data_IF_901586058486
#
_entry.id   IF_901586058486
#
_cell.length_a   1.000
_cell.length_b   1.000
_cell.length_c   1.000
_cell.angle_alpha   90.00
_cell.angle_beta   90.00
_cell.angle_gamma   90.00
#
_symmetry.space_group_name_H-M   'P 1'
#
loop_
_entity.id
_entity.type
_entity.pdbx_description
1 polymer ?
#
# COMPACT_ATOMS: atom_id res chain seq x y z
N UNK A 1 7.58 -6.53 24.70
CA UNK A 1 7.78 -7.74 23.83
C UNK A 1 9.14 -8.05 23.36
N UNK A 2 9.76 -9.16 23.48
CA UNK A 2 11.12 -9.21 22.82
C UNK A 2 11.33 -8.57 21.53
N UNK A 3 12.36 -8.04 21.07
CA UNK A 3 12.91 -7.23 20.03
C UNK A 3 12.08 -7.79 18.60
N UNK A 4 12.32 -9.21 18.71
CA UNK A 4 12.13 -9.84 17.68
C UNK A 4 10.70 -9.47 16.91
N UNK A 5 9.71 -9.50 17.62
CA UNK A 5 8.20 -9.37 17.13
C UNK A 5 7.94 -7.88 17.29
N UNK A 6 8.75 -7.08 17.30
CA UNK A 6 8.13 -5.29 17.41
C UNK A 6 7.49 -5.11 15.76
N UNK A 7 6.14 -4.88 16.31
CA UNK A 7 5.15 -4.55 15.42
C UNK A 7 4.98 -3.04 15.36
N UNK A 8 4.95 -2.07 14.22
CA UNK A 8 4.76 -0.72 13.55
C UNK A 8 3.21 -0.74 12.68
N UNK A 9 2.97 -0.06 13.31
CA UNK A 9 1.84 0.74 11.97
C UNK A 9 2.15 1.93 11.83
N UNK A 10 2.26 1.96 10.28
CA UNK A 10 2.66 3.30 9.82
C UNK A 10 1.06 3.74 8.89
N UNK A 11 0.59 4.88 9.56
CA UNK A 11 -0.38 5.55 8.64
C UNK A 11 -0.17 6.75 8.26
N UNK A 12 -0.52 6.82 7.01
CA UNK A 12 -0.41 8.21 6.28
C UNK A 12 -1.82 9.11 6.28
N UNK A 13 -1.54 10.33 6.63
CA UNK A 13 -2.61 11.20 6.70
C UNK A 13 -2.33 12.59 5.90
N UNK A 14 -3.28 12.99 5.24
CA UNK A 14 -3.12 14.33 4.91
C UNK A 14 -4.62 15.25 5.08
N UNK A 15 -4.69 16.09 5.66
CA UNK A 15 -5.99 17.19 5.89
C UNK A 15 -7.22 16.44 6.22
N UNK A 16 -7.33 15.24 7.58
CA UNK A 16 -9.02 14.13 7.12
C UNK A 16 -8.02 13.65 8.83
N UNK A 17 -8.22 14.52 9.46
CA UNK A 17 -8.15 14.58 11.41
C UNK A 17 -9.47 13.14 11.72
N UNK A 18 -10.95 13.45 11.17
CA UNK A 18 -11.52 12.74 11.48
C UNK A 18 -11.83 11.13 11.72
N UNK A 19 -11.13 10.93 10.04
CA UNK A 19 -11.15 9.80 9.69
C UNK A 19 -9.86 8.78 10.33
N UNK A 20 -8.84 9.75 10.23
CA UNK A 20 -7.77 9.11 11.35
C UNK A 20 -7.68 9.13 12.62
N UNK A 21 -8.56 9.83 13.56
CA UNK A 21 -8.88 9.14 14.94
C UNK A 21 -10.13 8.05 15.06
N UNK A 22 -10.96 7.70 13.80
CA UNK A 22 -11.09 6.08 14.08
C UNK A 22 -10.14 5.02 13.55
N UNK A 23 -9.29 5.76 12.56
CA UNK A 23 -8.13 4.44 12.71
C UNK A 23 -7.38 4.77 14.17
N UNK A 24 -6.80 5.00 14.58
CA UNK A 24 -6.40 5.41 15.98
C UNK A 24 -7.17 4.87 17.10
N UNK A 25 -8.79 4.94 16.63
CA UNK A 25 -9.94 3.74 17.77
C UNK A 25 -9.61 2.56 17.12
N UNK A 26 -9.25 2.35 16.04
CA UNK A 26 -9.33 1.04 15.88
C UNK A 26 -8.12 -0.08 16.21
N UNK A 27 -7.28 0.93 15.85
CA UNK A 27 -5.65 0.14 16.18
C UNK A 27 -5.79 0.18 17.85
N UNK A 28 -6.02 1.06 18.74
CA UNK A 28 -6.16 0.96 20.29
C UNK A 28 -7.11 -0.52 20.58
N UNK A 29 -7.95 -0.93 20.02
CA UNK A 29 -9.12 -1.71 19.81
C UNK A 29 -8.25 -3.53 19.53
N UNK A 30 -7.36 -3.47 18.75
CA UNK A 30 -6.50 -4.40 18.36
C UNK A 30 -6.25 -5.87 19.46
N UNK A 31 -6.66 -7.14 19.21
CA UNK A 31 -5.93 -8.01 19.83
C UNK A 31 -4.09 -8.16 19.93
N UNK A 32 -3.97 -8.07 19.24
CA UNK A 32 -2.42 -7.80 19.17
C UNK A 32 -1.99 -6.09 18.80
N UNK A 33 -2.04 -5.31 19.71
CA UNK A 33 -1.61 -4.21 19.89
C UNK A 33 -0.58 -3.37 19.07
N UNK A 34 -0.37 -2.38 17.80
CA UNK A 34 1.42 -2.38 17.59
C UNK A 34 2.26 -1.75 18.91
N UNK A 35 3.04 -2.01 18.84
CA UNK A 35 4.74 -1.27 20.12
C UNK A 35 4.52 -0.16 19.33
N UNK A 36 4.49 0.13 17.81
CA UNK A 36 4.54 1.51 17.35
C UNK A 36 3.53 1.82 16.89
N UNK A 37 2.78 3.34 16.93
CA UNK A 37 1.69 3.96 16.00
C UNK A 37 2.43 5.04 15.41
N UNK A 38 2.97 5.04 13.96
CA UNK A 38 3.81 6.11 13.62
C UNK A 38 2.63 6.45 12.83
N UNK A 39 1.89 7.91 12.38
CA UNK A 39 1.17 8.79 12.51
C UNK A 39 1.94 9.45 11.55
N UNK A 40 1.95 9.48 9.98
CA UNK A 40 2.81 10.32 8.84
C UNK A 40 2.19 11.36 8.67
N UNK A 41 2.02 12.58 9.28
CA UNK A 41 1.32 13.75 8.70
C UNK A 41 2.00 14.58 7.67
N UNK A 42 1.50 14.47 6.48
CA UNK A 42 1.90 14.84 4.98
C UNK A 42 1.75 16.20 5.16
N UNK A 43 2.15 17.52 5.81
CA UNK A 43 2.28 18.43 5.89
C UNK A 43 0.40 18.93 5.92
N UNK A 44 -0.46 18.40 6.92
CA UNK A 44 -1.64 18.18 6.92
C UNK A 44 -1.94 20.22 7.46
N UNK A 45 -2.76 21.20 7.10
CA UNK A 45 -3.03 22.36 7.14
C UNK A 45 -4.29 22.40 8.37
N UNK A 46 -5.07 21.36 8.79
CA UNK A 46 -6.54 21.67 9.55
C UNK A 46 -5.74 21.26 11.30
N UNK A 47 -6.68 20.46 11.88
CA UNK A 47 -6.46 19.94 13.19
C UNK A 47 -5.84 18.85 13.55
N UNK A 48 -5.57 17.82 12.48
CA UNK A 48 -4.48 17.01 12.52
C UNK A 48 -3.25 16.78 13.24
N UNK A 49 -2.62 17.89 12.78
CA UNK A 49 -1.57 17.94 14.21
C UNK A 49 -1.81 17.80 15.58
N UNK A 50 -2.75 18.87 16.26
CA UNK A 50 -3.16 18.66 17.59
C UNK A 50 -3.65 17.30 17.85
N UNK A 51 -4.61 16.86 17.33
CA UNK A 51 -5.56 15.82 17.25
C UNK A 51 -4.69 14.85 17.62
N UNK A 52 -3.66 14.49 16.64
CA UNK A 52 -2.22 13.02 17.14
C UNK A 52 -1.63 13.59 18.14
N UNK A 53 -1.08 14.87 18.40
CA UNK A 53 -0.33 15.29 19.74
C UNK A 53 -1.27 15.00 20.97
N UNK A 54 -2.55 15.52 21.11
CA UNK A 54 -3.37 14.93 22.02
C UNK A 54 -3.22 13.74 22.35
N UNK A 55 -3.36 12.69 21.13
CA UNK A 55 -3.65 11.36 21.69
C UNK A 55 -2.54 10.62 22.29
N UNK A 56 -1.34 11.57 21.58
CA UNK A 56 -0.03 10.84 21.88
C UNK A 56 0.38 10.85 23.42
N UNK A 57 -0.30 11.88 24.26
CA UNK A 57 -0.33 12.04 25.32
C UNK A 57 -0.95 11.03 26.39
N UNK A 58 -1.67 10.28 25.76
CA UNK A 58 -2.68 9.33 26.39
C UNK A 58 -1.83 8.13 26.21
N UNK A 59 -1.69 8.05 24.72
CA UNK A 59 -1.14 6.49 24.29
C UNK A 59 0.13 6.37 23.97
N UNK A 60 1.20 5.65 24.77
CA UNK A 60 2.39 6.00 24.50
C UNK A 60 3.14 5.36 23.27
N UNK A 61 1.99 4.38 22.09
CA UNK A 61 2.69 3.69 21.67
C UNK A 61 2.88 4.78 20.03
N UNK A 62 1.97 6.04 20.56
CA UNK A 62 1.82 6.64 19.44
C UNK A 62 3.00 7.19 19.12
N UNK A 63 3.57 7.83 17.57
CA UNK A 63 4.89 8.64 17.09
C UNK A 63 4.21 9.55 16.43
N UNK A 64 4.52 11.01 16.19
CA UNK A 64 3.88 11.78 15.01
C UNK A 64 4.92 12.24 14.48
N UNK A 65 5.19 11.87 13.13
CA UNK A 65 6.24 12.04 12.16
C UNK A 65 5.53 13.32 11.59
N UNK A 66 5.80 14.69 11.39
CA UNK A 66 5.42 15.73 10.36
C UNK A 66 6.33 16.07 9.54
N UNK A 67 5.88 15.98 8.30
CA UNK A 67 6.95 16.46 6.89
C UNK A 67 6.30 17.20 6.46
N UNK A 68 7.80 18.38 5.77
CA UNK A 68 7.51 19.43 5.78
C UNK A 68 7.07 20.21 4.27
N UNK A 69 6.46 19.32 3.80
CA UNK A 69 5.76 19.17 2.44
C UNK A 69 4.87 18.30 1.84
N UNK A 70 3.79 18.07 1.03
CA UNK A 70 2.89 17.31 0.88
C UNK A 70 3.59 15.93 -0.13
N UNK A 71 3.99 15.07 -0.18
CA UNK A 71 5.23 14.26 -1.08
C UNK A 71 3.88 12.96 -1.49
N UNK A 72 2.97 13.09 -1.33
CA UNK A 72 1.85 12.20 -1.65
C UNK A 72 2.05 10.75 -1.01
N UNK A 73 1.21 10.04 -1.25
CA UNK A 73 1.15 8.82 -0.63
C UNK A 73 2.37 7.98 -0.34
N UNK A 74 3.13 7.57 -1.43
CA UNK A 74 4.39 6.98 -1.50
C UNK A 74 5.07 7.77 -0.80
N UNK A 75 5.19 9.24 -1.15
CA UNK A 75 6.58 9.82 0.15
C UNK A 75 5.95 9.53 1.40
N UNK A 76 4.89 9.60 1.45
CA UNK A 76 4.27 9.27 3.19
C UNK A 76 4.62 7.82 4.07
N UNK A 77 4.56 6.81 3.06
CA UNK A 77 4.60 5.61 3.25
C UNK A 77 5.89 5.42 3.20
N UNK A 78 7.14 5.98 2.46
CA UNK A 78 8.69 6.10 2.45
C UNK A 78 8.96 6.06 3.60
N UNK A 79 8.93 7.33 4.30
CA UNK A 79 8.89 8.35 4.78
C UNK A 79 8.82 7.71 6.27
N UNK A 80 7.58 7.10 6.42
CA UNK A 80 7.01 6.21 7.46
C UNK A 80 7.94 5.01 8.13
N UNK A 81 8.05 4.36 6.85
CA UNK A 81 8.47 2.88 6.52
C UNK A 81 10.26 3.12 6.99
N UNK A 82 10.41 3.85 6.67
CA UNK A 82 11.97 4.21 7.10
C UNK A 82 11.99 4.70 8.33
N UNK A 83 11.53 5.52 9.37
CA UNK A 83 11.57 5.81 10.51
C UNK A 83 11.06 4.78 11.72
N UNK A 84 10.31 4.14 11.24
CA UNK A 84 9.52 2.74 11.80
C UNK A 84 10.57 1.68 11.77
N UNK A 85 11.65 1.52 10.35
CA UNK A 85 13.08 1.12 10.22
C UNK A 85 14.00 1.11 11.52
N UNK A 86 14.35 2.21 11.41
CA UNK A 86 15.13 2.82 12.65
C UNK A 86 14.83 2.83 13.87
N UNK A 87 13.78 2.95 14.30
CA UNK A 87 12.90 2.49 15.50
C UNK A 87 13.04 0.93 15.66
N UNK A 88 13.50 0.20 14.81
CA UNK A 88 13.96 -1.38 15.62
C UNK A 88 12.71 -1.99 15.02
N UNK A 89 11.32 -1.62 14.21
CA UNK A 89 10.71 -2.48 13.74
C UNK A 89 10.45 -4.21 13.13
N UNK A 90 9.97 -4.76 13.61
CA UNK A 90 10.29 -5.96 12.71
C UNK A 90 9.14 -6.51 11.60
N UNK A 91 8.23 -6.01 11.93
CA UNK A 91 6.98 -5.78 11.13
C UNK A 91 6.29 -4.57 11.22
N UNK A 92 5.91 -4.28 9.72
CA UNK A 92 5.41 -3.23 9.32
C UNK A 92 3.72 -3.22 8.51
N UNK A 93 2.82 -2.88 9.23
CA UNK A 93 1.57 -2.87 8.89
C UNK A 93 1.23 -1.21 8.43
N UNK A 94 0.95 -1.44 6.96
CA UNK A 94 0.58 0.13 6.41
C UNK A 94 -0.15 0.02 6.21
N UNK A 95 -0.94 1.21 6.33
CA UNK A 95 -2.12 1.54 5.94
C UNK A 95 -2.63 3.38 5.57
N UNK A 96 -3.72 3.73 4.81
CA UNK A 96 -4.35 4.80 4.79
C UNK A 96 -5.60 5.33 6.07
N UNK A 97 -5.40 6.73 6.12
CA UNK A 97 -6.23 7.74 7.29
C UNK A 97 -7.64 7.21 7.29
N UNK A 98 -7.96 6.16 6.06
CA UNK A 98 -9.60 6.34 5.86
C UNK A 98 -9.82 4.32 6.07
N UNK A 99 -8.73 3.60 6.31
CA UNK A 99 -9.26 2.28 6.29
C UNK A 99 -9.09 1.58 7.78
N UNK A 100 -10.56 1.02 8.04
CA UNK A 100 -10.46 0.55 9.68
C UNK A 100 -10.38 -0.46 9.83
N UNK A 101 -9.31 -1.32 10.22
CA UNK A 101 -9.49 -2.86 11.03
C UNK A 101 -9.64 -3.25 11.56
N UNK A 102 -10.48 -4.67 11.59
CA UNK A 102 -11.45 -4.90 12.67
C UNK A 102 -10.22 -5.87 13.36
N UNK A 103 -11.15 -5.90 15.10
CA UNK A 103 -10.20 -5.84 16.01
C UNK A 103 -9.03 -7.49 16.04
N UNK A 104 -9.08 -8.19 15.30
CA UNK A 104 -8.34 -9.26 15.22
C UNK A 104 -6.95 -8.61 14.08
N UNK A 105 -7.65 -8.11 13.18
CA UNK A 105 -7.07 -7.63 11.64
C UNK A 105 -5.16 -8.06 11.67
N UNK A 106 -4.68 -7.22 12.79
CA UNK A 106 -3.15 -7.50 12.94
C UNK A 106 -2.64 -8.80 12.91
N UNK A 107 -3.46 -9.11 13.95
CA UNK A 107 -3.01 -10.56 14.80
C UNK A 107 -2.98 -11.81 13.71
N UNK A 108 -3.95 -11.59 12.68
CA UNK A 108 -4.34 -12.43 11.62
C UNK A 108 -3.21 -12.77 10.76
N UNK A 109 -2.61 -11.18 10.18
CA UNK A 109 -1.88 -11.42 9.18
C UNK A 109 -0.13 -11.81 9.88
N UNK A 110 0.05 -11.58 11.22
CA UNK A 110 0.70 -11.84 12.15
C UNK A 110 1.27 -13.35 11.88
N UNK A 111 -0.15 -13.88 12.34
CA UNK A 111 -0.19 -15.40 13.22
C UNK A 111 0.04 -16.15 11.51
N UNK A 112 -0.45 -15.53 10.71
CA UNK A 112 -0.38 -15.97 8.89
C UNK A 112 0.80 -15.96 8.53
N UNK A 113 1.64 -15.32 9.15
CA UNK A 113 3.00 -15.10 8.62
C UNK A 113 4.24 -15.81 8.96
N UNK A 114 3.78 -15.99 10.95
CA UNK A 114 4.69 -17.42 11.43
C UNK A 114 4.07 -18.35 10.95
N UNK A 115 2.80 -18.98 11.13
CA UNK A 115 2.26 -20.17 10.81
C UNK A 115 2.94 -20.83 9.51
N UNK A 116 2.96 -19.56 8.25
CA UNK A 116 3.54 -19.82 7.12
C UNK A 116 4.91 -20.33 7.41
N UNK A 117 6.09 -19.81 7.77
CA UNK A 117 7.18 -20.07 8.18
C UNK A 117 7.56 -20.78 8.70
N UNK A 118 6.54 -21.25 10.03
CA UNK A 118 6.40 -22.71 10.85
C UNK A 118 6.67 -24.19 9.93
N UNK A 119 5.55 -24.09 9.12
CA UNK A 119 5.33 -24.89 8.05
C UNK A 119 6.03 -25.18 6.66
N UNK A 120 6.81 -24.61 6.34
CA UNK A 120 7.63 -23.93 5.01
C UNK A 120 8.92 -23.30 5.03
N UNK A 121 9.70 -24.05 3.85
CA UNK A 121 11.21 -23.46 3.94
C UNK A 121 11.45 -21.99 3.74
N UNK A 122 10.70 -21.58 2.75
CA UNK A 122 10.14 -20.29 2.82
C UNK A 122 9.30 -19.37 3.58
N UNK A 123 9.77 -18.18 3.18
CA UNK A 123 8.64 -16.69 4.13
C UNK A 123 8.09 -16.21 3.13
N UNK A 124 7.07 -15.85 3.52
CA UNK A 124 6.00 -14.61 2.56
C UNK A 124 6.92 -13.19 2.44
N UNK A 125 6.61 -12.55 1.46
CA UNK A 125 7.36 -11.09 1.28
C UNK A 125 6.74 -9.96 2.25
N UNK A 126 5.36 -10.59 2.46
CA UNK A 126 4.33 -9.88 3.12
C UNK A 126 3.20 -10.74 3.30
N UNK A 127 2.37 -9.76 4.26
CA UNK A 127 0.71 -10.51 4.19
C UNK A 127 -0.15 -9.66 4.18
N UNK A 128 -1.03 -9.77 3.29
CA UNK A 128 -2.47 -8.20 3.09
C UNK A 128 -3.34 -8.89 3.30
N UNK A 129 -4.74 -7.77 3.89
CA UNK A 129 -6.17 -8.27 4.36
C UNK A 129 -7.08 -8.63 3.00
N UNK A 130 -8.28 -9.38 3.43
CA UNK A 130 -9.23 -9.14 3.00
C UNK A 130 -9.90 -7.52 3.02
N UNK A 131 -9.80 -6.81 2.20
CA UNK A 131 -10.86 -5.13 2.49
C UNK A 131 -12.04 -4.98 1.83
N UNK A 132 -12.74 -4.57 2.76
CA UNK A 132 -13.88 -4.67 2.32
C UNK A 132 -14.46 -2.86 2.00
N UNK A 133 -15.25 -2.81 1.50
CA UNK A 133 -15.95 -1.23 1.44
C UNK A 133 -17.11 -1.27 2.44
N UNK A 134 -17.46 0.33 2.36
CA UNK A 134 -18.70 0.41 3.63
C UNK A 134 -19.94 -0.02 3.27
N UNK A 135 -20.62 -0.64 2.62
CA UNK A 135 -21.76 -1.25 2.43
C UNK A 135 -21.33 -3.22 2.13
N UNK A 136 -19.86 -3.26 2.67
CA UNK A 136 -20.42 -4.89 3.06
C UNK A 136 -19.20 -5.45 2.23
N UNK A 137 -19.39 -5.43 0.72
CA UNK A 137 -18.80 -5.66 -0.58
C UNK A 137 -17.76 -5.81 -0.80
N UNK A 138 -16.70 -6.41 -1.40
CA UNK A 138 -15.09 -6.35 -1.50
C UNK A 138 -14.63 -4.96 -2.19
N UNK A 139 -13.63 -4.66 -1.71
CA UNK A 139 -13.17 -3.28 -2.60
C UNK A 139 -12.66 -3.78 -3.67
N UNK A 140 -13.07 -3.48 -5.09
CA UNK A 140 -12.48 -3.79 -6.12
C UNK A 140 -10.83 -2.97 -6.43
N UNK A 141 -10.69 -1.75 -5.96
CA UNK A 141 -9.36 -1.13 -5.77
C UNK A 141 -8.24 -1.79 -5.41
N UNK A 142 -8.90 -2.85 -4.43
CA UNK A 142 -7.78 -3.03 -3.01
C UNK A 142 -7.61 -4.89 -3.57
N UNK A 143 -8.49 -5.28 -4.30
CA UNK A 143 -8.59 -6.62 -4.58
C UNK A 143 -6.44 -7.31 -4.89
N UNK A 144 -6.11 -8.01 -4.29
CA UNK A 144 -5.08 -8.43 -4.67
C UNK A 144 -4.75 -9.09 -5.70
N UNK A 145 -3.48 -9.70 -6.58
CA UNK A 145 -3.17 -10.18 -7.56
C UNK A 145 -2.52 -11.55 -7.18
N UNK A 146 -3.51 -12.48 -7.69
CA UNK A 146 -3.15 -13.70 -7.55
C UNK A 146 -1.55 -13.94 -7.97
N UNK A 147 -0.74 -15.25 -8.02
CA UNK A 147 -0.05 -15.52 -8.61
C UNK A 147 -0.33 -16.42 -10.04
N UNK A 148 0.32 -16.56 -11.03
CA UNK A 148 -0.27 -17.14 -12.01
C UNK A 148 -0.88 -19.17 -11.92
N UNK A 149 -0.29 -19.95 -10.62
CA UNK A 149 -0.49 -20.85 -10.46
C UNK A 149 -1.07 -20.96 -8.59
N UNK A 150 -1.30 -19.81 -8.54
CA UNK A 150 -2.53 -20.25 -7.29
C UNK A 150 -3.09 -21.26 -6.64
N UNK A 151 -4.11 -21.78 -7.65
CA UNK A 151 -4.70 -22.79 -7.38
C UNK A 151 -3.81 -24.18 -6.59
N UNK A 152 -2.49 -23.92 -7.46
CA UNK A 152 -1.82 -25.05 -6.41
C UNK A 152 -1.33 -24.92 -4.77
N UNK A 153 -1.61 -23.83 -4.78
CA UNK A 153 -1.12 -22.84 -3.10
C UNK A 153 -2.56 -23.21 -2.24
N UNK A 154 -3.57 -22.65 -2.65
CA UNK A 154 -5.23 -22.58 -2.18
C UNK A 154 -5.16 -24.18 -1.44
N UNK A 155 -5.69 -24.68 -0.21
CA UNK A 155 -5.84 -25.66 0.51
C UNK A 155 -7.57 -25.14 1.53
N UNK A 156 -8.07 -25.92 0.86
CA UNK A 156 -9.18 -25.69 1.93
C UNK A 156 -9.43 -25.17 3.55
N UNK A 157 -7.97 -25.83 4.54
CA UNK A 157 -7.62 -25.94 5.20
C UNK A 157 -6.71 -24.90 5.73
N UNK A 158 -6.20 -24.23 4.85
CA UNK A 158 -4.87 -22.87 5.14
C UNK A 158 -6.02 -21.57 5.19
N UNK A 159 -5.41 -21.04 6.00
CA UNK A 159 -6.40 -19.61 5.76
C UNK A 159 -5.53 -18.58 4.86
N UNK A 160 -4.85 -18.65 3.99
CA UNK A 160 -4.43 -17.80 3.23
C UNK A 160 -4.16 -18.63 1.25
N UNK A 161 -3.62 -17.66 0.73
CA UNK A 161 -3.46 -17.81 -1.19
C UNK A 161 -2.33 -17.29 -0.95
N UNK A 162 -1.82 -17.73 -1.58
CA UNK A 162 -0.37 -16.64 -2.29
C UNK A 162 -0.73 -15.86 -3.66
N UNK A 163 -0.40 -14.63 -3.13
CA UNK A 163 -0.20 -13.34 -3.81
C UNK A 163 0.58 -12.63 -4.33
N UNK A 164 1.08 -11.83 -5.58
CA UNK A 164 2.47 -11.11 -5.95
C UNK A 164 2.22 -9.78 -6.04
N UNK A 165 0.79 -9.53 -5.40
CA UNK A 165 0.42 -7.70 -5.36
C UNK A 165 -0.45 -7.84 -4.58
N UNK A 166 -0.60 -6.64 -3.48
CA UNK A 166 -1.92 -5.68 -3.13
C UNK A 166 -1.84 -4.28 -2.71
N UNK A 167 -2.93 -3.45 -2.51
CA UNK A 167 -2.82 -2.11 -2.30
C UNK A 167 -1.99 -2.03 -0.90
N UNK A 168 -1.74 -0.84 -0.24
CA UNK A 168 -1.09 -0.15 1.04
C UNK A 168 -2.36 -0.22 2.01
N UNK A 169 -3.39 -0.03 1.68
CA UNK A 169 -4.68 0.03 2.25
C UNK A 169 -4.76 -0.98 3.70
N UNK A 170 -4.20 -2.22 3.87
CA UNK A 170 -3.49 -3.72 5.10
C UNK A 170 -2.92 -4.10 4.52
N UNK A 171 -1.46 -4.13 4.58
CA UNK A 171 -0.11 -5.15 4.47
C UNK A 171 0.78 -4.93 5.48
N UNK A 172 1.06 -6.29 5.85
CA UNK A 172 1.86 -6.49 6.76
C UNK A 172 3.44 -7.19 6.19
N UNK A 173 4.13 -6.41 6.20
CA UNK A 173 5.55 -6.32 5.65
C UNK A 173 6.50 -6.86 6.57
N UNK A 174 7.58 -7.87 6.80
CA UNK A 174 8.65 -8.51 7.59
C UNK A 174 9.63 -7.36 7.15
N UNK A 175 10.38 -7.29 8.63
CA UNK A 175 11.78 -6.19 8.10
C UNK A 175 12.75 -7.08 7.50
N UNK A 176 13.20 -7.90 7.20
CA UNK A 176 13.63 -8.96 6.03
C UNK A 176 13.29 -8.67 4.46
N UNK A 177 11.89 -8.38 4.17
CA UNK A 177 11.84 -7.73 2.81
C UNK A 177 12.21 -6.36 2.60
N UNK A 178 12.17 -5.39 3.97
CA UNK A 178 12.63 -4.00 3.46
C UNK A 178 14.04 -4.18 3.30
N UNK A 179 14.89 -4.78 4.44
CA UNK A 179 16.39 -4.68 4.42
C UNK A 179 16.96 -4.98 3.16
N UNK A 180 15.80 -6.19 1.83
CA UNK A 180 16.45 -6.73 0.97
C UNK A 180 16.35 -5.73 -0.22
N UNK A 181 14.93 -5.57 -0.31
CA UNK A 181 13.98 -4.98 -1.29
C UNK A 181 14.97 -3.52 -1.59
N UNK A 182 14.49 -2.55 -0.17
CA UNK A 182 14.71 -1.39 0.10
C UNK A 182 13.02 -0.70 -0.03
N UNK A 183 13.27 0.41 0.47
CA UNK A 183 11.69 1.12 0.84
C UNK A 183 10.92 1.60 -0.62
N UNK A 184 9.23 1.90 -0.47
CA UNK A 184 8.82 1.98 -1.57
C UNK A 184 9.18 3.53 -1.99
N UNK A 185 8.99 3.79 -3.46
CA UNK A 185 9.73 4.68 -4.45
C UNK A 185 8.70 5.80 -3.88
N UNK A 186 9.54 6.73 -3.30
CA UNK A 186 8.98 8.58 -2.88
C UNK A 186 8.86 8.80 -4.34
N UNK A 187 9.35 9.27 -4.95
CA UNK A 187 9.26 9.92 -6.33
C UNK A 187 7.42 9.32 -7.06
N UNK A 188 7.12 8.84 -6.84
CA UNK A 188 6.16 7.93 -7.33
C UNK A 188 4.85 8.94 -7.08
N UNK A 189 5.13 9.70 -6.02
CA UNK A 189 4.06 10.68 -5.38
C UNK A 189 2.48 10.08 -4.84
N UNK A 190 1.86 9.82 -6.49
CA UNK A 190 0.36 8.70 -5.92
C UNK A 190 0.44 8.11 -7.08
N UNK A 191 -0.15 6.44 -6.49
CA UNK A 191 -0.64 5.75 -7.57
C UNK A 191 0.55 4.67 -8.30
N UNK A 192 0.07 3.37 -8.00
CA UNK A 192 1.42 2.07 -8.58
C UNK A 192 2.16 2.18 -7.77
N UNK A 193 2.20 3.28 -6.76
CA UNK A 193 3.66 2.69 -5.85
C UNK A 193 3.24 1.33 -4.81
N UNK A 194 2.07 1.03 -4.55
CA UNK A 194 1.76 -0.29 -3.76
C UNK A 194 2.42 -1.71 -4.32
N UNK A 195 1.42 -1.83 -5.76
CA UNK A 195 1.77 -2.27 -7.13
C UNK A 195 3.19 -2.87 -6.87
N UNK A 196 3.97 -1.66 -7.72
CA UNK A 196 5.39 -1.55 -7.46
C UNK A 196 6.21 -2.22 -6.51
N UNK A 197 5.65 -1.76 -5.42
CA UNK A 197 6.72 -2.62 -4.05
C UNK A 197 6.35 -3.84 -3.22
N UNK A 198 5.17 -4.25 -3.64
CA UNK A 198 4.81 -5.19 -3.46
C UNK A 198 5.27 -6.67 -4.50
N UNK A 199 5.21 -6.38 -5.88
CA UNK A 199 5.61 -6.70 -6.81
C UNK A 199 7.52 -7.11 -6.45
N UNK A 200 7.99 -5.85 -6.27
CA UNK A 200 9.15 -5.99 -5.96
C UNK A 200 9.95 -7.04 -5.17
N UNK A 201 8.90 -6.76 -3.54
CA UNK A 201 9.70 -7.43 -2.83
C UNK A 201 9.12 -8.82 -3.19
N UNK A 202 8.06 -9.41 -3.65
CA UNK A 202 7.54 -10.51 -3.93
C UNK A 202 8.70 -11.29 -5.12
N UNK A 203 9.55 -10.65 -5.44
CA UNK A 203 10.59 -11.56 -6.41
C UNK A 203 11.75 -12.55 -5.40
N UNK A 204 11.57 -12.24 -4.40
CA UNK A 204 11.95 -13.16 -3.26
C UNK A 204 11.46 -14.10 -2.87
N UNK A 205 10.12 -13.76 -2.64
CA UNK A 205 8.98 -14.92 -2.25
C UNK A 205 7.70 -14.60 -2.53
N UNK A 206 6.67 -14.72 -3.24
CA UNK A 206 5.28 -13.98 -3.06
C UNK A 206 4.59 -13.66 -1.61
N UNK A 207 3.85 -12.73 -1.18
CA UNK A 207 3.02 -12.44 -0.28
C UNK A 207 1.58 -13.88 -0.20
N UNK A 208 1.22 -13.30 1.07
CA UNK A 208 -0.10 -14.20 1.47
C UNK A 208 -1.44 -12.94 1.57
N UNK A 209 -2.41 -13.48 0.83
CA UNK A 209 -3.55 -13.09 1.52
C UNK A 209 -4.33 -14.06 2.30
N UNK A 210 -4.95 -12.98 3.66
CA UNK A 210 -5.37 -13.72 4.86
C UNK A 210 -6.74 -13.31 4.56
N UNK A 211 -8.10 -13.77 3.97
CA UNK A 211 -8.98 -13.89 4.21
C UNK A 211 -10.08 -13.02 5.45
N UNK A 212 -9.24 -13.79 6.90
CA UNK A 212 -9.98 -13.01 8.13
C UNK A 212 -9.64 -12.06 8.70
N UNK A 213 -7.89 -11.61 8.07
CA UNK A 213 -7.73 -9.93 8.28
C UNK A 213 -8.87 -9.34 7.79
N UNK A 214 -9.83 -8.46 8.86
CA UNK A 214 -10.52 -7.71 7.94
C UNK A 214 -10.19 -6.38 8.08
N UNK A 215 -10.57 -5.07 6.95
CA UNK A 215 -10.23 -4.28 6.73
C UNK A 215 -11.81 -3.07 6.36
N UNK A 216 -12.39 -2.34 6.46
CA UNK A 216 -13.27 -1.53 5.67
C UNK A 216 -12.53 -0.58 5.50
N UNK A 217 -12.41 0.21 4.03
CA UNK A 217 -11.75 1.33 3.72
C UNK A 217 -13.22 2.04 3.01
N UNK A 218 -13.23 3.29 3.50
CA UNK A 218 -14.08 4.37 3.40
C UNK A 218 -13.39 5.12 1.98
N UNK A 219 -13.66 4.62 1.30
CA UNK A 219 -13.31 5.53 -0.04
C UNK A 219 -14.50 5.66 -0.63
N UNK A 220 -14.58 7.17 -1.26
CA UNK A 220 -16.16 7.66 -1.69
C UNK A 220 -16.26 6.80 -2.67
N UNK A 221 -15.89 5.89 -3.65
CA UNK A 221 -15.82 5.33 -5.15
C UNK A 221 -14.60 4.00 -4.63
N UNK A 222 -16.23 3.16 -5.30
CA UNK A 222 -15.05 1.59 -4.78
C UNK A 222 -15.46 0.97 -6.60
N UNK A 223 -14.29 1.49 -7.18
CA UNK A 223 -13.84 1.31 -9.11
C UNK A 223 -12.05 1.13 -9.07
N UNK A 224 -11.82 0.16 -9.59
CA UNK A 224 -10.51 -0.39 -9.74
C UNK A 224 -9.87 1.54 -10.55
N UNK A 225 -8.91 1.29 -10.55
CA UNK A 225 -7.91 1.86 -11.92
C UNK A 225 -8.49 1.57 -13.58
N UNK A 226 -9.23 2.44 -14.01
CA UNK A 226 -9.59 2.14 -15.28
C UNK A 226 -9.14 3.64 -15.77
N UNK A 227 -8.20 3.40 -17.33
CA UNK A 227 -8.06 4.83 -17.35
C UNK A 227 -9.43 5.27 -18.99
N UNK A 228 -10.02 4.09 -18.73
CA UNK A 228 -11.65 4.54 -19.92
C UNK A 228 -12.63 5.58 -18.77
N UNK A 229 -12.18 5.77 -17.07
CA UNK A 229 -12.95 6.76 -16.69
C UNK A 229 -12.31 7.75 -16.25
N UNK A 230 -11.29 8.52 -17.25
CA UNK A 230 -10.24 9.44 -16.92
C UNK A 230 -11.33 10.71 -16.82
N UNK A 231 -11.16 11.24 -15.92
CA UNK A 231 -12.02 12.97 -16.43
C UNK A 231 -10.91 14.38 -15.86
N UNK A 232 -11.23 15.54 -15.58
CA UNK A 232 -10.43 16.16 -15.46
C UNK A 232 -9.87 16.70 -14.01
N UNK A 233 -11.02 16.51 -13.49
CA UNK A 233 -10.82 16.28 -11.69
C UNK A 233 -9.30 15.22 -11.60
N UNK A 234 -9.63 13.77 -12.12
CA UNK A 234 -8.81 12.72 -11.46
C UNK A 234 -7.93 12.56 -12.82
N UNK A 235 -7.44 13.18 -13.52
CA UNK A 235 -6.79 13.48 -14.36
C UNK A 235 -4.84 13.62 -14.12
N UNK A 236 -4.67 14.22 -13.13
CA UNK A 236 -3.73 14.41 -12.15
C UNK A 236 -3.14 13.01 -11.60
N UNK A 237 -3.74 12.56 -11.13
CA UNK A 237 -3.84 11.16 -10.39
C UNK A 237 -3.08 10.06 -11.92
N UNK A 238 -4.21 9.71 -12.76
CA UNK A 238 -3.66 9.26 -14.02
C UNK A 238 -2.59 9.59 -15.05
N UNK A 239 -2.58 10.95 -15.03
CA UNK A 239 -0.53 10.95 -15.33
C UNK A 239 0.65 10.52 -14.33
N UNK A 240 0.38 10.60 -13.03
CA UNK A 240 1.16 9.52 -12.61
C UNK A 240 0.94 8.08 -12.44
N UNK A 241 0.21 7.82 -12.17
CA UNK A 241 -0.12 6.06 -12.54
C UNK A 241 0.49 5.68 -13.77
N UNK A 242 0.49 6.24 -15.11
CA UNK A 242 0.75 6.30 -16.08
C UNK A 242 2.43 5.90 -16.36
N UNK A 243 2.58 7.41 -15.63
CA UNK A 243 3.74 7.41 -15.30
C UNK A 243 4.98 6.48 -15.00
N UNK A 244 4.34 6.19 -13.65
CA UNK A 244 4.40 5.45 -12.78
C UNK A 244 4.94 3.95 -13.33
N UNK A 245 4.10 3.19 -13.97
CA UNK A 245 3.67 1.92 -14.57
C UNK A 245 4.54 1.89 -15.57
N UNK A 246 4.74 2.93 -15.91
CA UNK A 246 5.59 3.16 -17.39
C UNK A 246 6.90 2.85 -17.06
N UNK A 247 7.17 3.61 -15.89
CA UNK A 247 8.70 3.16 -15.31
C UNK A 247 8.95 1.65 -14.75
N UNK A 248 8.14 1.08 -14.05
CA UNK A 248 8.37 -0.52 -13.98
C UNK A 248 8.47 -1.69 -14.74
N UNK A 249 7.13 -1.45 -15.79
CA UNK A 249 6.99 -1.80 -16.96
C UNK A 249 8.67 -2.17 -17.60
N UNK A 250 8.86 -0.63 -17.97
CA UNK A 250 10.38 -0.50 -18.84
C UNK A 250 11.32 -1.14 -17.94
N UNK A 251 11.33 -1.35 -16.65
CA UNK A 251 12.48 -1.87 -15.92
C UNK A 251 12.33 -3.20 -15.62
N UNK A 252 11.12 -3.68 -16.13
CA UNK A 252 11.06 -5.36 -15.59
C UNK A 252 11.07 -6.14 -16.74
N UNK A 253 10.81 -5.52 -17.66
CA UNK A 253 9.99 -6.22 -19.10
C UNK A 253 10.68 -5.54 -20.42
N UNK A 254 11.18 -4.16 -20.15
CA UNK A 254 12.07 -3.82 -21.40
C UNK A 254 10.63 -2.75 -22.25
N UNK A 255 11.05 -2.57 -23.91
CA UNK A 255 10.15 -1.58 -24.36
C UNK A 255 8.93 -2.40 -25.00
N UNK A 256 9.01 -3.80 -24.99
CA UNK A 256 8.02 -4.12 -25.92
C UNK A 256 6.71 -4.41 -24.49
N UNK A 257 7.08 -4.32 -23.08
CA UNK A 257 5.98 -4.70 -21.89
C UNK A 257 5.46 -3.28 -22.01
N UNK A 258 5.92 -2.13 -22.10
CA UNK A 258 5.42 -0.80 -22.20
C UNK A 258 4.38 -0.65 -23.38
N UNK A 259 5.12 -0.89 -24.73
CA UNK A 259 4.04 -1.01 -25.90
C UNK A 259 3.12 -1.97 -25.61
N UNK A 260 2.54 -2.99 -25.23
CA UNK A 260 1.56 -3.51 -24.84
C UNK A 260 0.44 -2.87 -24.27
N UNK A 261 1.72 -1.97 -23.03
CA UNK A 261 0.47 -1.51 -21.75
C UNK A 261 0.08 -0.44 -22.73
N UNK A 262 1.05 0.46 -23.28
CA UNK A 262 0.46 1.96 -23.98
C UNK A 262 -0.67 1.44 -24.89
N UNK A 263 -0.55 0.69 -25.59
CA UNK A 263 -1.85 -0.15 -26.60
C UNK A 263 -3.35 -0.68 -25.86
N UNK A 264 -2.80 -1.33 -24.44
CA UNK A 264 -3.77 -1.49 -23.96
C UNK A 264 -4.39 -0.06 -23.15
N UNK A 265 -3.77 0.64 -22.89
CA UNK A 265 -4.50 2.09 -22.16
C UNK A 265 -4.97 2.35 -23.51
N UNK A 266 -4.80 2.71 -24.41
CA UNK A 266 -5.42 3.51 -25.66
C UNK A 266 -6.46 2.90 -26.09
N UNK A 267 -6.61 1.81 -25.91
CA UNK A 267 -7.87 1.03 -26.26
C UNK A 267 -8.96 1.04 -25.03
N UNK A 268 -8.92 1.17 -23.98
CA UNK A 268 -9.84 1.47 -22.48
C UNK A 268 -10.02 2.82 -22.89
N UNK A 269 -8.85 3.53 -23.13
CA UNK A 269 -9.56 5.22 -23.21
C UNK A 269 -9.91 5.63 -24.48
N UNK A 270 -10.62 4.86 -25.60
CA UNK A 270 -11.07 4.74 -26.81
C UNK A 270 -12.16 4.27 -26.65
N UNK A 271 -12.18 2.36 -26.21
CA UNK A 271 -13.54 2.14 -25.84
C UNK A 271 -14.86 2.88 -24.90
N UNK A 272 -14.18 3.99 -24.45
CA UNK A 272 -15.25 4.81 -23.14
C UNK A 272 -15.10 6.38 -23.88
N UNK A 273 -14.68 6.34 -25.20
CA UNK A 273 -15.15 7.75 -25.81
C UNK A 273 -14.25 8.86 -24.80
N UNK A 274 -13.01 8.70 -23.82
CA UNK A 274 -12.46 9.80 -23.45
C UNK A 274 -11.89 10.81 -24.38
N UNK A 275 -12.57 12.26 -23.65
CA UNK A 275 -11.62 13.41 -24.48
C UNK A 275 -10.38 13.77 -25.12
N UNK A 276 -10.22 13.56 -26.84
CA UNK A 276 -8.71 13.53 -27.11
C UNK A 276 -7.57 14.43 -26.76
N UNK A 277 -8.02 15.71 -25.77
CA UNK A 277 -6.88 16.48 -24.81
C UNK A 277 -7.02 15.42 -23.78
N UNK A 278 -7.63 15.10 -23.06
CA UNK A 278 -6.85 13.79 -21.73
C UNK A 278 -6.31 12.67 -22.33
N UNK A 279 -6.76 12.27 -23.31
CA UNK A 279 -5.95 10.97 -24.12
C UNK A 279 -4.25 11.73 -24.04
N UNK A 280 -4.32 12.66 -25.00
CA UNK A 280 -3.02 13.07 -25.00
C UNK A 280 -2.12 13.55 -23.99
N UNK A 281 -2.64 13.79 -22.51
CA UNK A 281 -2.24 14.12 -21.19
C UNK A 281 -1.77 13.00 -20.91
N UNK A 282 -2.52 11.84 -21.13
CA UNK A 282 -1.94 10.43 -20.45
C UNK A 282 -0.91 9.59 -21.55
N UNK A 283 -1.00 9.73 -22.61
CA UNK A 283 -0.36 9.62 -23.91
C UNK A 283 1.23 10.05 -22.94
N UNK A 284 1.54 11.31 -23.08
CA UNK A 284 2.62 12.72 -22.80
C UNK A 284 3.05 11.93 -21.07
N UNK A 285 2.30 11.75 -20.55
CA UNK A 285 2.38 10.32 -18.94
C UNK A 285 3.98 9.14 -19.50
N UNK A 286 2.80 8.47 -20.25
CA UNK A 286 3.83 7.26 -20.09
C UNK A 286 4.94 7.59 -21.30
N UNK A 287 5.08 8.43 -22.42
CA UNK A 287 6.37 8.79 -22.83
C UNK A 287 6.98 9.36 -21.78
N UNK A 288 7.14 10.31 -20.42
CA UNK A 288 7.68 10.85 -19.76
C UNK A 288 8.35 9.62 -19.15
N UNK A 289 7.25 8.53 -18.68
CA UNK A 289 7.32 7.08 -17.66
C UNK A 289 8.71 6.51 -18.35
N UNK A 290 9.03 6.54 -19.75
CA UNK A 290 10.21 5.68 -20.64
C UNK A 290 11.69 6.28 -20.29
N UNK A 291 11.61 7.41 -19.53
CA UNK A 291 12.64 8.38 -18.84
C UNK A 291 13.05 8.52 -17.51
N UNK A 292 11.89 8.14 -16.54
CA UNK A 292 11.66 8.61 -15.06
C UNK A 292 12.16 6.99 -14.67
N UNK A 293 13.55 7.02 -13.90
CA UNK A 293 14.15 6.13 -13.51
C UNK A 293 14.65 6.06 -11.66
N UNK A 294 13.31 5.95 -11.04
CA UNK A 294 13.49 6.61 -9.68
C UNK A 294 15.03 6.01 -8.95
N UNK A 295 15.51 6.19 -7.75
CA UNK A 295 15.97 5.28 -7.10
C UNK A 295 15.21 4.44 -5.93
N UNK A 296 15.74 3.33 -5.37
CA UNK A 296 15.29 2.67 -4.59
C UNK A 296 15.91 2.58 -3.29
N UNK A 297 15.78 3.36 -2.21
CA UNK A 297 16.15 3.49 -1.32
C UNK A 297 16.64 2.64 0.01
N UNK A 298 17.54 2.37 0.61
CA UNK A 298 17.22 0.80 1.32
C UNK A 298 16.87 1.93 2.88
N UNK A 299 16.61 1.59 4.07
CA UNK A 299 16.46 1.88 4.91
C UNK A 299 17.18 2.26 6.23
N UNK A 300 18.42 1.35 6.13
CA UNK A 300 20.09 1.64 6.70
C UNK A 300 20.19 3.66 6.44
#
# INVERSE_FOLDING_TARGET
>A
MSVLNKTAAVIVTFNRSEKLMKVLDALAAQTMRPDIVLVVNNASTDDTAEMVEARAKTDPSIRHLKLPSNVGGAGGFHAGMKAAYQMGAQYFWISDDDAYPEPDAIERLYSALNEFQSQNEWRPSFACSRVEWIDGSLCEMNCPRTVWDWARFVQPDKPWALVDSCSFVSVMIPRWAVAEHGLPIADYFIWFDDAEYTRRIARSYPGIFVPESRVVHDTPDNRGVNFGLVDEKSLWKFKYGARNETSFRRREGGLMNVLAYAYGVRNQMRANDVPHRLRREVYGSIIKGLSFRPKIEQAE
#
